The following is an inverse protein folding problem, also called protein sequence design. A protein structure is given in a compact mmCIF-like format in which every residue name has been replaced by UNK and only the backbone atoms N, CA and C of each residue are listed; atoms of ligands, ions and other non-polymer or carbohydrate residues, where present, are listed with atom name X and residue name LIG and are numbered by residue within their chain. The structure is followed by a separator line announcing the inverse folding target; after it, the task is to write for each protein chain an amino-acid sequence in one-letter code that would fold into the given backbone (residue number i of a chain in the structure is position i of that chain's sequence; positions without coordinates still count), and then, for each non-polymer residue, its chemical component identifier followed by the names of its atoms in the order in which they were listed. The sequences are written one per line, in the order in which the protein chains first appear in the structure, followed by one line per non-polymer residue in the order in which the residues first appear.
data_IF_011346544351
#
_entry.id   IF_011346544351
#
_cell.length_a   1.000
_cell.length_b   1.000
_cell.length_c   1.000
_cell.angle_alpha   90.00
_cell.angle_beta   90.00
_cell.angle_gamma   90.00
#
_symmetry.space_group_name_H-M   'P 1'
#
loop_
_entity.id
_entity.type
_entity.pdbx_description
1 polymer ?
#
# COMPACT_ATOMS: atom_id res chain seq x y z
N UNK A 1 -28.38 7.37 24.57
CA UNK A 1 -27.97 6.14 23.29
C UNK A 1 -26.00 6.35 23.34
N UNK A 2 -25.51 5.65 23.25
CA UNK A 2 -24.29 5.53 23.41
C UNK A 2 -23.77 5.47 21.64
N UNK A 3 -22.78 6.06 21.45
CA UNK A 3 -22.30 6.31 20.22
C UNK A 3 -20.98 5.74 20.29
N UNK A 4 -20.56 4.94 19.20
CA UNK A 4 -19.08 4.71 18.89
C UNK A 4 -18.51 5.25 18.00
N UNK A 5 -17.33 6.21 18.58
CA UNK A 5 -16.78 6.55 17.09
C UNK A 5 -15.31 6.18 16.90
N UNK A 6 -15.47 5.37 15.65
CA UNK A 6 -14.11 5.01 15.29
C UNK A 6 -13.13 6.03 14.14
N UNK A 7 -11.53 5.91 14.61
CA UNK A 7 -10.80 6.58 14.31
C UNK A 7 -9.88 5.51 13.07
N UNK A 8 -9.65 5.07 12.24
CA UNK A 8 -8.64 4.34 11.61
C UNK A 8 -7.44 5.04 11.24
N UNK A 9 -6.54 4.54 11.17
CA UNK A 9 -5.30 5.05 10.92
C UNK A 9 -4.73 6.41 11.83
N UNK A 10 -4.77 6.50 12.32
CA UNK A 10 -4.30 8.01 13.31
C UNK A 10 -2.97 8.05 12.80
N UNK A 11 -1.39 6.76 12.43
CA UNK A 11 -0.34 7.56 12.15
C UNK A 11 -0.42 8.26 10.65
N UNK A 12 -1.10 7.95 10.12
CA UNK A 12 -1.32 8.82 8.46
C UNK A 12 -1.55 10.35 8.95
N UNK A 13 -1.92 10.59 10.31
CA UNK A 13 -2.23 12.14 10.38
C UNK A 13 -2.94 13.20 9.71
N UNK A 14 -4.07 12.41 9.01
CA UNK A 14 -4.89 13.19 8.07
C UNK A 14 -5.40 14.14 8.95
N UNK A 15 -5.63 15.54 8.69
CA UNK A 15 -6.00 16.71 9.11
C UNK A 15 -7.48 16.85 9.62
N UNK A 16 -8.15 15.71 9.47
CA UNK A 16 -9.23 15.75 9.55
C UNK A 16 -9.57 14.64 10.90
N UNK A 17 -9.36 13.49 10.77
CA UNK A 17 -8.80 13.00 12.02
C UNK A 17 -8.38 13.51 13.09
N UNK A 18 -7.01 14.35 13.06
CA UNK A 18 -6.46 15.41 13.99
C UNK A 18 -7.51 16.59 14.75
N UNK A 19 -8.10 17.38 13.62
CA UNK A 19 -9.25 18.24 13.75
C UNK A 19 -10.36 17.81 14.84
N UNK A 20 -10.96 16.71 14.65
CA UNK A 20 -12.10 15.87 14.94
C UNK A 20 -11.32 15.35 16.53
N UNK A 21 -10.38 14.84 16.46
CA UNK A 21 -10.19 14.09 17.56
C UNK A 21 -9.67 15.12 18.98
N UNK A 22 -8.52 16.20 17.96
CA UNK A 22 -8.52 17.45 19.27
C UNK A 22 -10.09 18.35 20.13
N UNK A 23 -10.70 18.10 18.68
CA UNK A 23 -12.37 18.65 19.32
C UNK A 23 -12.94 17.99 20.53
N UNK A 24 -12.88 16.52 19.87
CA UNK A 24 -13.43 15.96 20.97
C UNK A 24 -12.70 15.35 22.40
N UNK A 25 -11.45 15.85 22.78
CA UNK A 25 -11.08 16.10 23.69
C UNK A 25 -11.03 17.04 24.40
N UNK A 26 -11.08 18.39 23.62
CA UNK A 26 -11.34 19.93 23.85
C UNK A 26 -12.47 19.88 24.94
N UNK A 27 -13.47 19.39 24.18
CA UNK A 27 -15.21 19.35 24.25
C UNK A 27 -15.44 18.06 25.34
N UNK A 28 -15.19 17.44 25.96
CA UNK A 28 -15.51 15.80 26.32
C UNK A 28 -16.61 15.75 27.23
N UNK A 29 -15.96 17.07 28.31
CA UNK A 29 -17.15 17.05 29.71
C UNK A 29 -19.32 17.15 28.65
N UNK A 30 -19.27 17.87 27.42
CA UNK A 30 -20.49 17.81 26.52
C UNK A 30 -20.44 16.72 25.59
N UNK A 31 -19.24 15.75 25.55
CA UNK A 31 -19.49 14.93 24.91
C UNK A 31 -19.25 13.54 25.39
N UNK A 32 -19.88 13.19 26.75
CA UNK A 32 -19.73 12.25 27.98
C UNK A 32 -20.25 11.06 27.23
N UNK A 33 -20.82 10.96 26.60
CA UNK A 33 -21.94 9.79 26.42
C UNK A 33 -21.29 9.04 24.53
N UNK A 34 -20.00 9.27 24.09
CA UNK A 34 -19.41 9.29 23.01
C UNK A 34 -18.43 8.49 23.40
N UNK A 35 -18.04 7.17 23.22
CA UNK A 35 -16.74 6.52 23.19
C UNK A 35 -15.98 6.63 22.32
N UNK A 36 -14.70 6.76 21.99
CA UNK A 36 -13.90 6.93 21.09
C UNK A 36 -12.95 5.70 20.47
N UNK A 37 -12.53 5.29 19.98
CA UNK A 37 -12.01 4.04 19.65
C UNK A 37 -10.87 4.60 18.31
N UNK A 38 -9.51 4.58 18.77
CA UNK A 38 -8.55 5.16 17.60
C UNK A 38 -7.60 4.08 17.55
N UNK A 39 -7.45 3.64 16.20
CA UNK A 39 -6.87 2.43 15.89
C UNK A 39 -5.08 3.03 15.10
N UNK A 40 -4.12 2.39 15.39
CA UNK A 40 -2.75 3.02 14.96
C UNK A 40 -1.55 1.61 14.93
N UNK A 41 -1.13 1.48 13.76
CA UNK A 41 -0.02 0.44 13.45
C UNK A 41 1.83 0.83 13.79
N UNK A 42 1.70 2.38 14.40
CA UNK A 42 3.00 2.60 14.68
C UNK A 42 2.76 4.35 15.02
N UNK A 43 2.03 4.57 15.94
CA UNK A 43 2.09 5.54 16.76
C UNK A 43 3.03 5.25 18.53
N UNK A 44 3.75 6.19 18.56
CA UNK A 44 4.30 6.48 19.60
C UNK A 44 3.32 6.36 20.81
N UNK A 45 3.08 5.28 21.55
CA UNK A 45 2.32 5.03 22.70
C UNK A 45 2.19 6.06 23.48
N UNK A 46 3.56 6.32 24.20
CA UNK A 46 3.18 7.04 25.78
C UNK A 46 2.71 8.46 24.97
N UNK A 47 3.33 9.09 23.67
CA UNK A 47 2.66 10.57 23.28
C UNK A 47 1.41 10.29 23.16
N UNK A 48 0.90 9.17 22.72
CA UNK A 48 -0.64 9.39 22.06
C UNK A 48 -1.75 9.29 23.30
N UNK A 49 -0.74 8.24 24.37
CA UNK A 49 -2.04 7.69 25.67
C UNK A 49 -2.00 9.23 26.40
N UNK A 50 -0.66 9.75 26.06
CA UNK A 50 -0.53 10.79 27.41
C UNK A 50 -0.88 11.87 26.79
N UNK A 51 -1.14 12.07 25.26
CA UNK A 51 -2.28 13.22 25.32
C UNK A 51 -3.71 12.73 25.62
N UNK A 52 -4.18 11.48 25.65
CA UNK A 52 -5.46 11.44 26.06
C UNK A 52 -5.66 11.11 27.42
N UNK A 53 -5.02 11.58 28.23
CA UNK A 53 -5.27 11.62 29.51
C UNK A 53 -5.08 10.30 30.10
N UNK A 54 -3.70 9.55 29.62
CA UNK A 54 -3.01 8.57 29.94
C UNK A 54 -4.42 7.18 29.25
N UNK A 55 -5.03 7.30 28.62
CA UNK A 55 -6.17 6.40 27.74
C UNK A 55 -5.12 4.91 28.09
N UNK A 56 -6.50 4.08 28.33
CA UNK A 56 -5.90 2.29 28.16
C UNK A 56 -5.58 1.60 26.59
N UNK A 57 -4.48 1.59 26.59
CA UNK A 57 -3.93 0.75 25.26
C UNK A 57 -4.36 -0.80 25.12
N UNK A 58 -5.13 -0.98 23.92
CA UNK A 58 -5.00 -2.77 24.05
C UNK A 58 -3.69 -2.94 22.30
N UNK A 59 -2.88 -3.82 23.16
CA UNK A 59 -2.28 -3.98 21.76
C UNK A 59 -2.88 -5.39 21.46
N UNK A 60 -2.77 -5.30 19.89
CA UNK A 60 -3.35 -6.69 19.06
C UNK A 60 -2.24 -7.30 18.26
N UNK A 61 -1.86 -8.71 18.69
CA UNK A 61 -0.28 -9.72 18.13
C UNK A 61 -0.62 -9.50 16.54
N UNK A 62 0.35 -8.85 16.12
CA UNK A 62 0.47 -8.90 14.81
C UNK A 62 1.09 -10.30 14.56
N UNK A 63 0.97 -11.06 13.37
CA UNK A 63 2.00 -12.27 12.89
C UNK A 63 2.57 -11.71 11.67
N UNK A 64 3.74 -10.96 11.80
CA UNK A 64 4.67 -10.74 10.89
C UNK A 64 5.74 -12.13 10.88
N UNK A 65 5.57 -12.13 9.05
CA UNK A 65 6.86 -13.28 8.42
C UNK A 65 8.37 -12.60 8.64
N UNK A 66 9.02 -12.87 8.22
CA UNK A 66 10.14 -12.33 7.84
C UNK A 66 10.42 -11.99 6.51
N UNK A 67 10.98 -10.93 6.11
CA UNK A 67 10.92 -10.89 4.33
C UNK A 67 12.14 -10.20 4.31
N UNK A 68 12.53 -10.87 3.58
CA UNK A 68 14.11 -10.48 2.63
C UNK A 68 13.66 -9.48 1.60
N UNK A 69 14.85 -8.55 2.26
CA UNK A 69 14.77 -6.90 1.39
C UNK A 69 16.01 -7.08 -0.01
N UNK A 70 15.44 -6.78 -0.93
CA UNK A 70 16.21 -6.74 -1.84
C UNK A 70 16.24 -5.46 -2.81
N UNK A 71 17.38 -4.50 -2.78
CA UNK A 71 17.45 -3.30 -3.23
C UNK A 71 17.54 -3.11 -5.07
N UNK A 72 17.00 -2.91 -6.20
CA UNK A 72 17.06 -2.71 -7.40
C UNK A 72 18.38 -1.37 -7.58
N UNK A 73 19.81 -2.09 -8.40
CA UNK A 73 20.62 -0.59 -8.00
C UNK A 73 20.81 -1.01 -10.08
N UNK A 74 19.83 0.65 -10.32
CA UNK A 74 20.35 0.84 -11.58
C UNK A 74 22.08 0.69 -12.32
N UNK A 75 22.31 0.16 -12.77
CA UNK A 75 24.08 0.48 -13.70
C UNK A 75 24.00 1.85 -14.46
N UNK A 76 24.32 2.51 -14.02
CA UNK A 76 24.61 3.59 -14.78
C UNK A 76 24.29 5.07 -13.91
N UNK A 77 23.60 5.05 -13.19
CA UNK A 77 23.11 6.63 -12.18
C UNK A 77 23.78 6.89 -10.88
N UNK A 78 24.67 7.88 -11.29
CA UNK A 78 25.48 7.85 -9.73
C UNK A 78 25.15 8.45 -8.42
N UNK A 79 23.79 8.47 -8.72
CA UNK A 79 22.89 8.56 -7.44
C UNK A 79 22.33 7.55 -6.96
N UNK A 80 21.91 6.29 -7.72
CA UNK A 80 21.50 5.61 -7.25
C UNK A 80 20.04 5.34 -7.07
N UNK A 81 19.24 6.71 -7.58
CA UNK A 81 18.06 7.48 -7.71
C UNK A 81 17.21 6.67 -9.39
N UNK A 82 16.49 6.06 -9.40
CA UNK A 82 15.58 5.73 -10.29
C UNK A 82 14.51 7.40 -10.49
N UNK A 83 15.07 7.48 -12.15
CA UNK A 83 14.14 8.46 -12.70
C UNK A 83 12.62 8.23 -12.07
N UNK A 84 11.90 8.80 -11.93
CA UNK A 84 10.41 8.54 -11.63
C UNK A 84 9.42 8.27 -13.39
N UNK A 85 10.10 9.02 -14.42
CA UNK A 85 9.74 8.24 -15.41
C UNK A 85 10.29 7.12 -16.16
N UNK A 86 10.96 6.16 -15.37
CA UNK A 86 11.51 4.94 -15.84
C UNK A 86 11.07 3.98 -14.65
N UNK A 87 10.38 4.35 -13.49
CA UNK A 87 9.44 3.86 -12.76
C UNK A 87 8.62 2.26 -12.72
N UNK A 88 7.89 2.82 -14.22
CA UNK A 88 6.94 1.49 -14.60
C UNK A 88 7.77 0.54 -15.07
N UNK A 89 9.08 0.86 -15.98
CA UNK A 89 9.43 -0.42 -16.89
C UNK A 89 10.34 -0.68 -15.35
N UNK A 90 11.15 -0.34 -14.93
CA UNK A 90 11.73 -1.19 -13.84
C UNK A 90 11.02 -2.14 -13.00
N UNK A 91 9.99 -1.41 -12.51
CA UNK A 91 8.78 -2.45 -11.62
C UNK A 91 8.26 -3.74 -12.53
N UNK A 92 7.61 -3.37 -13.60
CA UNK A 92 7.26 -4.56 -14.67
C UNK A 92 8.57 -4.95 -14.94
N UNK A 93 9.80 -4.72 -15.27
CA UNK A 93 10.70 -5.57 -14.96
C UNK A 93 11.02 -6.65 -14.17
N UNK A 94 11.12 -6.15 -12.58
CA UNK A 94 11.41 -7.00 -11.53
C UNK A 94 9.91 -8.23 -12.08
N UNK A 95 8.70 -7.38 -11.77
CA UNK A 95 7.43 -8.51 -11.74
C UNK A 95 8.16 -9.69 -12.62
N UNK A 96 8.75 -9.02 -14.26
CA UNK A 96 8.94 -10.39 -15.13
C UNK A 96 9.69 -11.40 -14.73
N UNK A 97 11.01 -10.82 -13.40
CA UNK A 97 12.02 -11.39 -13.47
C UNK A 97 11.86 -12.58 -12.39
N UNK A 98 10.73 -11.96 -11.38
CA UNK A 98 9.67 -12.90 -10.32
C UNK A 98 9.10 -14.09 -11.03
N UNK A 99 8.17 -13.79 -11.96
CA UNK A 99 7.37 -14.44 -12.53
C UNK A 99 8.62 -15.61 -13.53
N UNK A 100 9.85 -15.33 -13.68
CA UNK A 100 10.65 -16.56 -14.43
C UNK A 100 11.34 -17.43 -13.19
N UNK A 101 11.77 -16.55 -12.08
CA UNK A 101 12.59 -17.66 -11.71
C UNK A 101 11.86 -17.85 -10.10
N UNK A 102 10.42 -17.99 -10.19
CA UNK A 102 9.26 -18.42 -9.40
C UNK A 102 8.30 -18.83 -10.04
N UNK A 103 8.40 -20.07 -11.16
CA UNK A 103 7.10 -19.50 -12.10
C UNK A 103 5.98 -20.29 -11.75
N UNK A 104 5.85 -21.10 -10.47
CA UNK A 104 4.86 -21.86 -9.97
C UNK A 104 3.79 -20.61 -9.24
N UNK A 105 2.64 -20.68 -9.81
CA UNK A 105 1.30 -20.46 -8.78
C UNK A 105 1.43 -20.16 -7.51
N UNK A 106 1.81 -21.14 -7.03
CA UNK A 106 1.87 -21.69 -5.65
C UNK A 106 2.65 -21.07 -5.00
N UNK A 107 3.82 -20.11 -5.54
CA UNK A 107 4.84 -19.07 -4.84
C UNK A 107 4.33 -17.90 -4.06
N UNK A 108 2.96 -18.01 -4.80
CA UNK A 108 2.08 -16.60 -4.07
C UNK A 108 2.38 -15.54 -5.29
N UNK A 109 1.33 -14.41 -4.94
CA UNK A 109 1.23 -13.33 -5.61
C UNK A 109 2.13 -11.91 -5.87
N UNK A 110 1.94 -10.81 -6.60
CA UNK A 110 3.23 -10.18 -6.72
C UNK A 110 2.25 -8.81 -6.42
N UNK A 111 2.22 -8.11 -5.61
CA UNK A 111 2.07 -7.04 -5.45
C UNK A 111 3.03 -5.41 -5.51
N UNK A 112 2.66 -4.74 -6.52
CA UNK A 112 3.71 -4.41 -7.41
C UNK A 112 3.18 -2.48 -6.64
N UNK A 113 4.09 -1.29 -6.01
CA UNK A 113 3.58 -0.16 -5.85
C UNK A 113 4.41 0.91 -6.62
N UNK A 114 3.44 1.83 -7.18
CA UNK A 114 3.92 2.83 -8.36
C UNK A 114 3.05 4.24 -7.95
N UNK A 115 4.13 5.13 -8.22
CA UNK A 115 3.50 6.59 -8.09
C UNK A 115 2.02 6.95 -8.27
N UNK A 116 1.62 6.65 -9.23
CA UNK A 116 0.00 6.83 -9.84
C UNK A 116 -0.31 6.05 -11.01
N UNK A 117 -1.72 6.49 -11.15
CA UNK A 117 -2.74 5.53 -12.61
C UNK A 117 -1.75 5.61 -13.61
N UNK A 118 -1.05 6.22 -14.29
CA UNK A 118 -0.05 5.90 -15.73
C UNK A 118 0.70 5.29 -15.49
N UNK A 119 1.47 5.48 -14.32
CA UNK A 119 2.64 4.40 -14.30
C UNK A 119 1.89 3.05 -13.65
N UNK A 120 0.88 3.06 -12.93
CA UNK A 120 0.57 1.87 -12.73
C UNK A 120 0.00 0.87 -14.21
N UNK A 121 -0.76 1.53 -14.99
CA UNK A 121 -1.45 1.22 -16.11
C UNK A 121 -0.30 1.08 -17.31
N UNK A 122 1.13 1.67 -17.36
CA UNK A 122 1.93 1.69 -18.10
C UNK A 122 3.08 0.47 -17.27
N UNK A 123 3.28 -0.14 -16.47
CA UNK A 123 3.65 -1.14 -15.94
C UNK A 123 2.90 -2.40 -16.35
N UNK A 124 1.98 -2.26 -16.52
CA UNK A 124 0.82 -3.39 -16.71
C UNK A 124 1.10 -3.88 -17.79
N UNK A 125 0.59 -2.81 -19.11
CA UNK A 125 1.02 -3.13 -20.25
C UNK A 125 2.12 -3.39 -20.67
N UNK A 126 3.35 -2.88 -19.83
CA UNK A 126 4.77 -3.40 -20.14
C UNK A 126 4.80 -4.73 -19.63
N UNK A 127 4.25 -5.05 -18.56
CA UNK A 127 4.49 -6.79 -18.31
C UNK A 127 3.75 -7.75 -19.07
N UNK A 128 2.35 -7.20 -19.82
CA UNK A 128 1.36 -7.98 -20.46
C UNK A 128 2.08 -8.45 -21.52
N UNK A 129 2.96 -6.85 -22.35
CA UNK A 129 3.40 -7.11 -23.34
C UNK A 129 4.40 -8.30 -23.46
N UNK A 130 5.35 -8.78 -22.17
CA UNK A 130 6.46 -9.14 -21.96
C UNK A 130 6.06 -10.88 -21.82
N UNK A 131 4.89 -10.95 -20.82
CA UNK A 131 4.05 -11.94 -21.17
C UNK A 131 3.95 -12.67 -22.45
N UNK A 132 3.12 -12.04 -23.15
CA UNK A 132 2.84 -12.98 -24.46
C UNK A 132 3.90 -12.72 -25.45
N UNK A 133 4.88 -11.66 -25.54
CA UNK A 133 6.27 -12.58 -25.40
C UNK A 133 7.06 -13.63 -25.25
N UNK A 134 7.32 -14.40 -23.92
CA UNK A 134 7.88 -14.93 -23.51
C UNK A 134 7.09 -16.12 -23.57
N UNK A 135 5.52 -16.17 -23.84
CA UNK A 135 4.52 -17.59 -24.52
C UNK A 135 4.64 -18.01 -25.90
N UNK A 136 5.33 -16.84 -26.64
CA UNK A 136 5.87 -17.41 -28.38
C UNK A 136 6.98 -17.79 -28.22
N UNK A 137 8.05 -17.70 -27.45
CA UNK A 137 9.20 -18.92 -27.16
C UNK A 137 9.35 -19.39 -26.56
N UNK A 138 8.42 -19.96 -24.90
CA UNK A 138 8.83 -20.79 -24.59
C UNK A 138 8.13 -22.36 -24.73
N UNK A 139 8.63 -23.42 -23.88
CA UNK A 139 8.66 -24.78 -24.16
C UNK A 139 7.57 -25.00 -24.06
N UNK A 140 6.42 -26.31 -24.00
CA UNK A 140 5.49 -26.03 -23.26
C UNK A 140 4.73 -26.24 -22.20
N UNK A 141 5.90 -26.48 -21.20
CA UNK A 141 5.71 -26.60 -19.37
C UNK A 141 5.55 -25.08 -19.12
N UNK A 142 6.43 -24.30 -20.09
CA UNK A 142 6.41 -22.90 -19.51
C UNK A 142 5.43 -22.16 -20.11
N UNK A 143 4.87 -22.44 -20.88
CA UNK A 143 3.41 -21.61 -21.60
C UNK A 143 2.12 -21.97 -20.57
N UNK A 144 2.36 -23.17 -20.12
CA UNK A 144 1.42 -23.82 -18.93
C UNK A 144 1.33 -22.86 -18.00
N UNK A 145 2.47 -22.62 -17.21
CA UNK A 145 2.70 -21.51 -16.51
C UNK A 145 2.50 -20.38 -16.34
N UNK A 146 2.89 -19.71 -17.65
CA UNK A 146 2.49 -18.20 -17.95
C UNK A 146 0.98 -18.40 -18.33
N UNK A 147 0.39 -18.95 -18.54
CA UNK A 147 -1.08 -18.91 -18.97
C UNK A 147 -1.86 -18.88 -17.48
N UNK A 148 -1.26 -19.19 -16.61
CA UNK A 148 -2.16 -19.07 -14.97
C UNK A 148 -1.56 -17.24 -14.12
N UNK A 149 -0.92 -16.92 -15.14
CA UNK A 149 -0.42 -15.40 -14.54
C UNK A 149 -1.32 -14.55 -15.10
N UNK A 150 -2.02 -13.65 -14.19
CA UNK A 150 -2.93 -12.31 -14.68
C UNK A 150 -2.36 -11.36 -14.13
N UNK A 151 -2.92 -10.21 -14.94
CA UNK A 151 -2.16 -9.13 -14.15
C UNK A 151 -3.48 -8.08 -14.21
N UNK A 152 -3.27 -7.43 -13.10
CA UNK A 152 -4.41 -6.37 -12.41
C UNK A 152 -4.13 -4.94 -12.17
N UNK A 153 -4.61 -3.85 -12.34
CA UNK A 153 -4.49 -2.44 -12.19
C UNK A 153 -5.27 -2.29 -10.41
N UNK A 154 -4.97 -1.47 -9.77
CA UNK A 154 -5.45 -1.17 -8.66
C UNK A 154 -5.20 0.72 -8.25
N UNK A 155 -6.03 1.14 -8.61
CA UNK A 155 -5.69 2.71 -7.96
C UNK A 155 -7.02 3.77 -7.95
N UNK A 156 -7.00 4.38 -6.90
CA UNK A 156 -8.45 5.21 -6.64
C UNK A 156 -9.81 5.46 -7.10
N UNK A 157 -9.25 5.53 -8.51
CA UNK A 157 -10.33 6.40 -9.47
C UNK A 157 -10.96 5.35 -10.55
N UNK A 158 -10.85 4.17 -9.94
CA UNK A 158 -10.85 2.79 -10.92
C UNK A 158 -12.82 2.42 -10.39
N UNK A 159 -13.73 1.74 -10.93
CA UNK A 159 -15.07 1.18 -10.70
C UNK A 159 -14.86 0.54 -10.14
N UNK A 160 -15.76 0.25 -8.81
CA UNK A 160 -15.47 -0.74 -7.64
C UNK A 160 -15.66 -1.72 -8.49
N UNK A 161 -16.37 -2.73 -9.31
CA UNK A 161 -16.34 -3.91 -9.47
C UNK A 161 -14.66 -4.32 -10.30
N UNK A 162 -14.33 -3.72 -10.97
CA UNK A 162 -12.34 -3.03 -11.19
C UNK A 162 -11.99 -3.88 -10.07
N UNK A 163 -12.07 -2.83 -9.03
CA UNK A 163 -10.91 -3.04 -7.73
C UNK A 163 -11.36 -4.36 -7.32
N UNK A 164 -12.22 -4.82 -6.85
CA UNK A 164 -13.09 -5.69 -6.63
C UNK A 164 -12.13 -7.13 -7.44
N UNK A 165 -11.68 -6.92 -8.33
CA UNK A 165 -11.15 -8.10 -9.16
C UNK A 165 -9.68 -8.48 -8.22
N UNK A 166 -9.44 -7.70 -8.10
CA UNK A 166 -7.78 -8.07 -6.94
C UNK A 166 -8.01 -8.81 -6.07
N UNK A 167 -9.43 -8.74 -5.32
CA UNK A 167 -9.94 -9.35 -3.97
C UNK A 167 -10.70 -11.25 -4.12
N UNK A 168 -11.08 -10.89 -5.73
CA UNK A 168 -11.56 -11.81 -5.53
C UNK A 168 -10.14 -13.41 -5.94
N UNK A 169 -10.40 -14.71 -5.16
CA UNK A 169 -9.29 -15.81 -5.30
C UNK A 169 -9.45 -16.30 -6.81
N UNK A 170 -8.66 -16.54 -7.26
CA UNK A 170 -8.28 -16.76 -8.76
C UNK A 170 -7.49 -18.27 -8.70
N UNK A 171 -8.46 -19.22 -8.38
CA UNK A 171 -8.22 -20.85 -8.30
C UNK A 171 -7.28 -21.54 -9.59
N UNK A 172 -5.66 -21.55 -8.85
CA UNK A 172 -4.87 -22.21 -10.00
C UNK A 172 -4.58 -21.46 -10.66
N UNK A 173 -4.23 -19.94 -10.28
CA UNK A 173 -3.23 -18.65 -11.06
C UNK A 173 -2.76 -17.75 -9.67
N UNK A 174 -1.97 -17.23 -10.78
CA UNK A 174 -1.07 -15.57 -9.67
C UNK A 174 -1.52 -14.74 -9.96
N UNK A 175 -1.64 -13.88 -9.28
CA UNK A 175 -1.94 -12.87 -9.46
C UNK A 175 -0.68 -11.18 -9.50
N UNK A 176 -0.52 -10.69 -10.68
CA UNK A 176 0.22 -9.50 -10.89
C UNK A 176 -0.42 -8.25 -10.35
N UNK A 177 -0.22 -7.63 -9.61
CA UNK A 177 -0.88 -6.35 -9.03
C UNK A 177 -0.13 -5.10 -9.17
N UNK A 178 -0.29 -4.32 -10.01
CA UNK A 178 0.41 -3.12 -10.05
C UNK A 178 -0.83 -2.38 -9.18
N UNK A 179 -0.37 -1.30 -8.40
CA UNK A 179 -1.28 -0.49 -7.54
C UNK A 179 -0.52 0.85 -7.11
N UNK A 180 -1.20 1.67 -6.31
CA UNK A 180 -1.10 3.04 -5.46
C UNK A 180 -0.90 2.49 -4.27
N UNK A 181 -1.17 3.31 -3.52
CA UNK A 181 -1.02 3.57 -2.18
C UNK A 181 -2.37 2.91 -1.34
N UNK A 182 -3.44 2.56 -2.24
CA UNK A 182 -4.25 2.02 -2.57
C UNK A 182 -4.83 0.70 -1.58
N UNK A 183 -3.71 0.19 -1.92
CA UNK A 183 -3.37 -1.27 -1.83
C UNK A 183 -2.72 -1.41 -0.35
N UNK A 184 -2.09 -0.60 0.61
CA UNK A 184 -1.24 -0.48 1.41
C UNK A 184 -2.26 0.11 2.63
N UNK A 185 -2.88 0.87 2.41
CA UNK A 185 -3.29 1.71 4.02
C UNK A 185 -5.19 1.04 3.67
N UNK A 186 -5.81 0.43 2.76
CA UNK A 186 -7.44 0.54 2.71
C UNK A 186 -7.41 -0.84 2.83
N UNK A 187 -6.89 -1.63 2.04
CA UNK A 187 -7.21 -3.48 1.74
C UNK A 187 -5.65 -4.19 1.86
N UNK A 188 -6.49 -5.06 2.85
CA UNK A 188 -5.07 -6.60 2.75
C UNK A 188 -5.68 -7.51 1.44
N UNK A 189 -4.67 -7.43 0.52
CA UNK A 189 -5.08 -8.39 -0.36
C UNK A 189 -3.90 -9.81 -0.26
N UNK A 190 -4.80 -11.23 0.18
CA UNK A 190 -4.58 -12.12 0.43
C UNK A 190 -3.56 -12.86 -0.61
N UNK A 191 -2.99 -13.73 0.07
CA UNK A 191 -2.01 -14.85 -0.69
C UNK A 191 -0.80 -14.11 -1.66
N UNK A 192 -0.26 -12.71 -1.36
CA UNK A 192 0.96 -11.79 -1.83
C UNK A 192 1.90 -12.36 -0.86
N UNK A 193 3.10 -12.98 -1.67
CA UNK A 193 4.26 -13.42 -1.53
C UNK A 193 5.60 -12.04 -1.77
N UNK A 194 5.33 -11.99 -2.88
CA UNK A 194 6.27 -10.87 -3.39
C UNK A 194 6.00 -9.57 -3.45
N UNK A 195 6.42 -8.15 -2.92
CA UNK A 195 6.17 -7.18 -2.57
C UNK A 195 7.41 -6.69 -3.55
N UNK A 196 6.91 -5.78 -4.80
CA UNK A 196 8.07 -4.49 -5.85
C UNK A 196 7.22 -3.30 -5.14
N UNK A 197 8.11 -2.59 -4.37
CA UNK A 197 7.71 -0.80 -4.05
C UNK A 197 9.06 -0.31 -5.11
N UNK A 198 8.41 0.91 -5.66
CA UNK A 198 9.28 1.93 -6.20
C UNK A 198 9.75 2.98 -5.18
N UNK A 199 9.32 2.92 -3.96
CA UNK A 199 9.41 4.18 -3.65
C UNK A 199 9.35 5.40 -3.42
N UNK A 200 8.08 5.31 -4.60
CA UNK A 200 7.85 6.83 -4.52
C UNK A 200 6.32 6.78 -4.33
N UNK A 201 5.81 8.09 -4.42
CA UNK A 201 4.36 8.08 -4.20
C UNK A 201 3.64 9.56 -4.80
N UNK A 202 2.69 10.10 -5.73
CA UNK A 202 2.34 11.31 -5.34
C UNK A 202 1.44 11.73 -4.29
N UNK A 203 2.08 13.21 -4.02
CA UNK A 203 1.63 14.23 -2.68
C UNK A 203 1.43 15.18 -3.01
N UNK A 204 0.56 16.00 -2.76
CA UNK A 204 -0.24 17.53 -2.85
C UNK A 204 1.07 18.38 -1.82
N UNK A 205 1.87 18.71 -2.41
CA UNK A 205 2.70 19.80 -1.58
C UNK A 205 2.35 20.99 -1.98
N UNK A 206 2.01 21.91 -0.24
CA UNK A 206 1.63 23.36 -0.69
C UNK A 206 2.59 24.44 -0.52
N UNK A 207 2.79 24.78 -1.22
CA UNK A 207 3.83 26.24 -1.17
C UNK A 207 3.21 27.41 -0.35
N UNK A 208 3.88 27.88 1.04
CA UNK A 208 3.57 28.65 1.75
C UNK A 208 3.96 30.11 0.95
N UNK A 209 4.91 30.28 0.33
CA UNK A 209 5.49 31.65 -0.39
C UNK A 209 4.38 31.49 -1.41
N UNK A 210 4.28 30.68 -2.14
CA UNK A 210 3.43 31.09 -3.36
C UNK A 210 1.68 30.62 -3.31
N UNK A 211 1.50 30.18 -2.17
CA UNK A 211 -0.36 30.07 -1.64
C UNK A 211 -0.29 29.05 -2.55
N UNK A 212 -0.43 28.04 -3.07
CA UNK A 212 -0.36 27.22 -4.32
C UNK A 212 0.03 25.56 -3.56
N UNK A 213 -0.81 24.96 -4.10
CA UNK A 213 -0.68 23.69 -3.95
C UNK A 213 -0.09 22.60 -5.26
N UNK A 214 0.45 21.76 -5.38
CA UNK A 214 1.25 21.34 -6.62
C UNK A 214 1.36 20.15 -6.21
N UNK A 215 0.90 18.88 -7.20
CA UNK A 215 1.28 17.28 -6.61
C UNK A 215 2.92 16.94 -7.49
N UNK A 216 3.04 16.13 -6.56
CA UNK A 216 4.86 15.81 -7.12
C UNK A 216 4.79 14.47 -6.63
N UNK A 217 5.97 13.63 -6.94
CA UNK A 217 6.36 12.60 -6.98
C UNK A 217 7.18 12.99 -5.95
N UNK A 218 7.31 12.65 -4.46
CA UNK A 218 8.10 12.52 -3.66
C UNK A 218 8.40 10.81 -3.23
N UNK A 219 9.80 10.81 -2.82
CA UNK A 219 10.48 9.80 -2.59
C UNK A 219 9.88 10.03 -0.88
N UNK A 220 9.01 7.86 -1.04
CA UNK A 220 8.78 7.54 0.46
C UNK A 220 9.64 6.74 0.95
N UNK A 221 9.99 7.47 2.59
CA UNK A 221 10.16 6.42 3.48
C UNK A 221 9.50 5.21 3.84
N UNK A 222 9.53 3.93 3.04
CA UNK A 222 8.31 3.13 3.54
C UNK A 222 8.86 3.07 5.48
N UNK A 223 7.50 3.32 6.09
CA UNK A 223 7.70 2.91 7.45
C UNK A 223 7.05 1.68 7.41
N UNK A 224 8.05 0.79 8.36
CA UNK A 224 7.82 -0.90 8.55
C UNK A 224 6.63 -0.40 9.36
N UNK A 225 5.59 -1.05 8.82
CA UNK A 225 4.25 -1.27 9.73
C UNK A 225 2.78 -1.95 9.38
N UNK A 226 2.71 -2.81 9.73
CA UNK A 226 0.77 -2.98 9.86
C UNK A 226 0.40 -3.23 10.93
N UNK A 227 -0.65 -2.96 11.34
CA UNK A 227 -1.61 -2.57 12.29
C UNK A 227 -1.00 -3.45 14.10
N UNK A 228 -0.83 -2.53 15.30
CA UNK A 228 -0.58 -3.61 15.99
C UNK A 228 -1.08 -2.74 17.26
N UNK A 229 -1.98 -1.41 17.27
CA UNK A 229 -2.59 -1.16 18.39
C UNK A 229 -3.68 -0.25 18.27
N UNK A 230 -4.79 -0.44 19.18
CA UNK A 230 -6.42 -0.17 19.37
C UNK A 230 -6.33 0.92 20.70
N UNK A 231 -6.41 2.23 20.87
CA UNK A 231 -6.61 3.17 21.96
C UNK A 231 -8.51 3.33 22.09
N UNK A 232 -8.74 2.60 23.23
CA UNK A 232 -9.83 3.03 23.91
C UNK A 232 -10.00 4.25 24.94
N UNK A 233 -10.96 5.18 24.51
CA UNK A 233 -11.24 6.50 24.92
C UNK A 233 -12.65 6.14 25.50
N UNK A 234 -12.94 5.87 26.64
CA UNK A 234 -13.43 6.07 27.85
C UNK A 234 -14.08 7.50 28.53
N UNK A 235 -14.62 8.41 27.90
CA UNK A 235 -14.68 9.83 28.56
C UNK A 235 -15.64 9.65 29.40
#
# INVERSE_FOLDING_TARGET
MLAVSLFYEAHERSIICDLIVGSLKENHAKWNHVKVAITSATIDLDLFSGFFNNAPVVEIPGRMFPVKVEYVVSNGQSSGVIEASKVADVVSKCAVMIQQTCPDWRDGDILCFLPGQDDVLRAKDLFDAKIARLMKISSASEKLMLERVQSHALFGKQDPDEQALVFKKQPKKRRVIFSTDVAETSVTIDGVVFVIDSGLRKAVVYDPLRNMSSVRSLVRYVAKSELNYIFLLSF
#
